data_IF_072067181261
#
_entry.id   IF_072067181261
#
_cell.length_a   1.000
_cell.length_b   1.000
_cell.length_c   1.000
_cell.angle_alpha   90.00
_cell.angle_beta   90.00
_cell.angle_gamma   90.00
#
_symmetry.space_group_name_H-M   'P 1'
#
loop_
_entity.id
_entity.type
_entity.pdbx_description
1 polymer ?
#
# COMPACT_ATOMS: atom_id res chain seq x y z
N UNK A 1 -17.40 -12.74 19.06
CA UNK A 1 -17.96 -12.02 17.43
C UNK A 1 -19.10 -11.10 17.09
N UNK A 2 -20.59 -11.66 17.81
CA UNK A 2 -21.14 -10.62 17.87
C UNK A 2 -21.26 -8.70 18.35
N UNK A 3 -20.54 -8.92 19.32
CA UNK A 3 -20.11 -7.62 20.37
C UNK A 3 -19.01 -6.87 19.72
N UNK A 4 -18.06 -7.54 18.64
CA UNK A 4 -16.96 -6.46 17.97
C UNK A 4 -17.43 -5.74 17.18
N UNK A 5 -18.71 -6.67 16.12
CA UNK A 5 -19.99 -6.14 15.52
C UNK A 5 -20.61 -5.03 14.95
N UNK A 6 -20.82 -4.88 16.21
CA UNK A 6 -22.05 -3.73 17.51
C UNK A 6 -20.67 -2.97 17.54
N UNK A 7 -19.51 -2.82 18.27
CA UNK A 7 -18.70 -1.86 18.01
C UNK A 7 -18.14 -1.04 17.01
N UNK A 8 -17.61 -2.25 16.00
CA UNK A 8 -17.59 -1.49 14.62
C UNK A 8 -18.79 -0.82 13.76
N UNK A 9 -19.75 -1.08 14.16
CA UNK A 9 -20.97 -0.83 13.53
C UNK A 9 -21.32 1.11 14.46
N UNK A 10 -21.37 0.85 15.63
CA UNK A 10 -21.11 2.22 16.18
C UNK A 10 -20.03 3.43 15.69
N UNK A 11 -19.02 2.54 15.46
CA UNK A 11 -17.82 3.29 15.36
C UNK A 11 -18.40 4.02 13.55
N UNK A 12 -18.92 3.25 12.68
CA UNK A 12 -19.51 3.57 11.56
C UNK A 12 -20.55 4.70 11.67
N UNK A 13 -21.41 4.89 12.95
CA UNK A 13 -22.28 5.93 12.91
C UNK A 13 -22.01 7.15 13.40
N UNK A 14 -20.73 6.96 13.82
CA UNK A 14 -19.84 7.94 14.52
C UNK A 14 -18.91 9.16 13.46
N UNK A 15 -19.13 9.01 12.23
CA UNK A 15 -18.34 10.04 11.07
C UNK A 15 -19.36 10.48 10.79
N UNK A 16 -19.78 11.94 11.50
CA UNK A 16 -20.86 12.50 11.11
C UNK A 16 -19.59 13.17 9.90
N UNK A 17 -20.81 13.26 8.66
CA UNK A 17 -20.08 13.92 7.59
C UNK A 17 -20.20 15.50 7.49
N UNK A 18 -19.01 16.21 7.76
CA UNK A 18 -19.10 17.35 7.62
C UNK A 18 -19.19 17.84 6.50
N UNK A 19 -20.01 19.22 6.52
CA UNK A 19 -20.19 19.67 5.05
C UNK A 19 -19.34 20.17 4.57
N UNK A 20 -18.78 19.44 3.36
CA UNK A 20 -17.55 19.92 2.52
C UNK A 20 -18.27 21.52 2.08
N UNK A 21 -17.72 22.34 2.05
CA UNK A 21 -18.02 24.11 1.72
C UNK A 21 -18.20 24.18 0.58
N UNK A 22 -18.63 25.18 -0.12
CA UNK A 22 -18.94 25.59 -1.24
C UNK A 22 -18.22 25.13 -2.77
N UNK A 23 -17.10 24.13 -2.61
CA UNK A 23 -16.15 23.65 -3.49
C UNK A 23 -17.00 23.12 -4.84
N UNK A 24 -17.02 23.34 -5.99
CA UNK A 24 -18.07 22.54 -6.86
C UNK A 24 -17.44 21.11 -6.97
N UNK A 25 -17.99 19.97 -6.90
CA UNK A 25 -18.36 18.52 -7.28
C UNK A 25 -18.34 18.32 -8.62
N UNK A 26 -16.93 17.98 -9.72
CA UNK A 26 -16.77 17.57 -10.44
C UNK A 26 -16.37 15.97 -10.11
N UNK A 27 -17.35 14.74 -11.18
CA UNK A 27 -17.04 13.35 -11.46
C UNK A 27 -16.98 12.66 -12.62
N UNK A 28 -16.10 11.83 -12.10
CA UNK A 28 -15.91 10.87 -13.45
C UNK A 28 -15.99 9.74 -13.22
N UNK A 29 -16.65 8.67 -14.08
CA UNK A 29 -16.23 7.22 -14.15
C UNK A 29 -15.60 6.64 -15.51
N UNK A 30 -14.84 5.68 -15.19
CA UNK A 30 -13.93 4.94 -16.29
C UNK A 30 -14.23 3.18 -15.95
N UNK A 31 -14.28 2.98 -17.15
CA UNK A 31 -14.24 1.52 -17.23
C UNK A 31 -12.92 0.86 -18.29
N UNK A 32 -12.06 -0.14 -17.78
CA UNK A 32 -11.42 -0.33 -18.48
C UNK A 32 -10.95 -1.84 -18.52
N UNK A 33 -11.40 -2.96 -19.59
CA UNK A 33 -10.28 -4.05 -19.77
C UNK A 33 -8.90 -3.95 -19.73
N UNK A 34 -8.71 -4.69 -19.21
CA UNK A 34 -7.24 -5.55 -19.27
C UNK A 34 -7.12 -7.24 -19.40
N UNK A 35 -6.02 -7.46 -20.46
CA UNK A 35 -5.26 -8.61 -20.25
C UNK A 35 -3.55 -8.41 -20.33
N UNK A 36 -3.18 -9.54 -19.54
CA UNK A 36 -1.73 -9.45 -19.46
C UNK A 36 -0.69 -10.72 -18.73
N UNK A 37 0.11 -10.81 -18.62
CA UNK A 37 0.45 -12.07 -18.14
C UNK A 37 1.39 -11.35 -16.34
N UNK A 38 1.45 -12.56 -16.22
CA UNK A 38 2.19 -12.83 -14.55
C UNK A 38 3.81 -12.41 -14.81
N UNK A 39 4.03 -11.38 -14.02
CA UNK A 39 5.28 -11.38 -14.49
C UNK A 39 6.55 -12.44 -13.27
N UNK A 40 7.46 -12.73 -13.85
CA UNK A 40 8.35 -14.22 -13.08
C UNK A 40 9.03 -13.07 -11.69
N UNK A 41 8.71 -12.96 -10.41
CA UNK A 41 9.50 -12.47 -10.04
C UNK A 41 10.12 -13.34 -8.84
N UNK A 42 9.59 -14.54 -8.86
CA UNK A 42 10.24 -15.45 -7.97
C UNK A 42 9.80 -17.02 -8.35
N UNK A 43 11.31 -17.90 -8.55
CA UNK A 43 11.73 -19.02 -9.30
C UNK A 43 10.18 -19.94 -8.77
N UNK A 44 9.66 -19.58 -7.66
CA UNK A 44 8.41 -20.72 -6.91
C UNK A 44 7.22 -20.59 -7.71
N UNK A 45 7.16 -19.60 -7.77
CA UNK A 45 5.83 -18.80 -8.91
C UNK A 45 5.48 -19.36 -10.04
N UNK A 46 6.81 -19.97 -10.67
CA UNK A 46 6.92 -20.78 -12.01
C UNK A 46 5.90 -21.50 -12.69
N UNK A 47 5.88 -22.48 -11.84
CA UNK A 47 4.76 -23.50 -12.19
C UNK A 47 3.24 -23.38 -12.46
N UNK A 48 2.96 -21.60 -11.71
CA UNK A 48 1.91 -20.77 -11.95
C UNK A 48 1.57 -20.16 -12.90
N UNK A 49 2.46 -19.74 -14.17
CA UNK A 49 2.43 -19.04 -14.70
C UNK A 49 2.62 -19.76 -16.00
N UNK A 50 0.93 -20.17 -16.09
CA UNK A 50 0.23 -21.66 -17.37
C UNK A 50 -0.35 -20.55 -18.33
N UNK A 51 -1.14 -19.50 -18.16
CA UNK A 51 -1.79 -18.35 -18.54
C UNK A 51 -2.16 -16.89 -18.55
N UNK A 52 -2.54 -16.46 -19.35
CA UNK A 52 -2.69 -14.60 -19.50
C UNK A 52 -3.73 -14.46 -18.59
N UNK A 53 -3.84 -13.56 -17.60
CA UNK A 53 -4.72 -12.97 -16.58
C UNK A 53 -5.20 -11.72 -16.99
N UNK A 54 -7.04 -11.79 -16.93
CA UNK A 54 -7.57 -10.52 -17.49
C UNK A 54 -8.68 -10.01 -16.97
N UNK A 55 -9.57 -9.05 -17.03
CA UNK A 55 -10.39 -8.68 -16.15
C UNK A 55 -10.52 -7.12 -16.33
N UNK A 56 -11.47 -6.45 -15.33
CA UNK A 56 -12.22 -5.33 -15.82
C UNK A 56 -11.24 -4.19 -14.45
N UNK A 57 -11.69 -3.09 -14.62
CA UNK A 57 -11.09 -2.24 -13.81
C UNK A 57 -11.78 -0.47 -13.51
N UNK A 58 -12.89 -0.86 -12.58
CA UNK A 58 -13.64 0.22 -13.23
C UNK A 58 -13.26 0.99 -11.92
N UNK A 59 -13.57 2.51 -12.35
CA UNK A 59 -12.75 4.15 -11.35
C UNK A 59 -13.99 4.84 -10.84
N UNK A 60 -13.97 5.17 -10.04
CA UNK A 60 -15.18 7.09 -9.85
C UNK A 60 -14.28 7.66 -9.28
N UNK A 61 -13.97 8.92 -10.03
CA UNK A 61 -13.00 9.75 -9.40
C UNK A 61 -13.98 10.91 -8.94
N UNK A 62 -13.53 11.85 -8.52
CA UNK A 62 -13.79 13.54 -7.92
C UNK A 62 -12.32 14.47 -8.16
N UNK A 63 -12.92 14.91 -9.80
CA UNK A 63 -11.95 16.39 -10.18
C UNK A 63 -11.33 17.27 -9.20
N UNK A 64 -9.80 17.16 -9.09
CA UNK A 64 -9.50 18.72 -8.26
C UNK A 64 -9.34 19.59 -9.26
N UNK A 65 -9.92 20.76 -8.15
CA UNK A 65 -9.38 22.29 -9.57
C UNK A 65 -8.65 23.58 -8.48
N UNK A 66 -7.90 22.88 -7.05
CA UNK A 66 -6.98 24.02 -6.31
C UNK A 66 -7.74 24.67 -5.37
N UNK A 67 -9.18 23.99 -4.64
CA UNK A 67 -9.62 24.48 -3.61
C UNK A 67 -8.90 23.99 -2.25
N UNK A 68 -8.15 23.07 -2.38
CA UNK A 68 -7.22 22.75 -1.42
C UNK A 68 -5.80 23.17 -1.71
N UNK A 69 -5.21 23.59 -0.63
CA UNK A 69 -4.13 23.96 -1.01
C UNK A 69 -2.48 23.25 -1.50
N UNK A 70 -3.03 21.46 -1.18
CA UNK A 70 -2.09 20.15 -1.63
C UNK A 70 -2.70 20.08 -3.13
N UNK A 71 -3.97 20.45 -4.25
CA UNK A 71 -4.06 19.87 -4.99
C UNK A 71 -2.87 20.79 -6.15
N UNK A 72 -3.03 22.28 -6.43
CA UNK A 72 -2.70 22.83 -7.08
C UNK A 72 -0.64 22.73 -7.06
N UNK A 73 -0.37 22.04 -6.18
CA UNK A 73 1.06 21.70 -5.70
C UNK A 73 1.39 20.59 -6.42
N UNK A 74 0.04 19.07 -6.12
CA UNK A 74 0.74 18.23 -6.93
C UNK A 74 0.07 18.08 -8.83
N UNK A 75 -0.06 19.03 -9.10
CA UNK A 75 -0.33 19.32 -10.43
C UNK A 75 -2.33 18.69 -10.56
N UNK A 76 -2.77 19.12 -9.55
CA UNK A 76 -4.41 18.91 -9.30
C UNK A 76 -4.88 17.15 -9.43
N UNK A 77 -3.65 16.46 -8.76
CA UNK A 77 -4.26 14.82 -9.07
C UNK A 77 -5.89 14.54 -8.64
N UNK A 78 -6.72 13.89 -9.68
CA UNK A 78 -7.95 13.35 -8.88
C UNK A 78 -7.74 12.23 -7.60
N UNK A 79 -8.97 12.46 -7.26
CA UNK A 79 -8.95 11.12 -5.86
C UNK A 79 -10.11 9.70 -6.11
N UNK A 80 -9.82 9.11 -5.98
CA UNK A 80 -11.01 8.13 -5.72
C UNK A 80 -10.90 6.73 -6.04
N UNK A 81 -11.98 6.22 -5.83
CA UNK A 81 -12.21 4.63 -5.74
C UNK A 81 -12.18 3.63 -6.95
N UNK A 82 -11.13 2.80 -6.73
CA UNK A 82 -11.57 1.55 -8.09
C UNK A 82 -11.71 0.09 -7.55
N UNK A 83 -12.76 -0.28 -8.21
CA UNK A 83 -13.03 -1.98 -8.76
C UNK A 83 -12.30 -2.37 -8.94
N UNK A 84 -11.57 -3.93 -8.57
CA UNK A 84 -10.99 -4.75 -10.04
C UNK A 84 -11.60 -6.01 -9.70
N UNK A 85 -12.20 -6.70 -10.97
CA UNK A 85 -12.19 -7.51 -10.78
C UNK A 85 -10.81 -8.53 -11.87
N UNK A 86 -10.71 -9.17 -11.37
CA UNK A 86 -9.43 -10.44 -12.23
C UNK A 86 -9.34 -11.70 -12.33
N UNK A 87 -9.26 -12.53 -13.38
CA UNK A 87 -9.43 -14.01 -13.62
C UNK A 87 -8.20 -14.13 -13.47
N UNK A 88 -7.17 -14.90 -13.43
CA UNK A 88 -6.00 -15.37 -13.47
C UNK A 88 -5.68 -16.52 -14.54
N UNK A 89 -7.26 -16.88 -14.85
CA UNK A 89 -6.94 -18.13 -16.16
C UNK A 89 -6.14 -19.50 -15.33
N UNK A 90 -5.80 -19.02 -14.16
CA UNK A 90 -5.32 -20.46 -13.56
C UNK A 90 -6.02 -21.16 -12.05
N UNK A 91 -6.39 -22.03 -12.06
CA UNK A 91 -7.44 -22.63 -11.46
C UNK A 91 -7.01 -22.90 -9.67
N UNK A 92 -6.11 -22.76 -9.90
CA UNK A 92 -4.79 -22.86 -8.45
C UNK A 92 -4.81 -21.15 -7.89
N UNK A 93 -4.37 -20.29 -8.94
CA UNK A 93 -4.65 -19.11 -8.28
C UNK A 93 -5.86 -18.21 -8.35
N UNK A 94 -6.77 -19.13 -8.96
CA UNK A 94 -8.61 -18.38 -8.70
C UNK A 94 -8.75 -17.10 -9.17
N UNK A 95 -9.52 -16.39 -8.63
CA UNK A 95 -9.93 -14.89 -9.03
C UNK A 95 -10.00 -13.93 -8.01
N UNK A 96 -9.80 -12.43 -8.31
CA UNK A 96 -9.84 -11.49 -6.96
C UNK A 96 -10.66 -10.57 -7.35
N UNK A 97 -11.24 -10.13 -6.81
CA UNK A 97 -12.11 -8.91 -6.11
C UNK A 97 -11.07 -7.90 -5.39
N UNK A 98 -11.23 -6.83 -5.71
CA UNK A 98 -10.36 -5.66 -5.30
C UNK A 98 -11.15 -4.52 -4.77
N UNK A 99 -10.85 -3.85 -3.93
CA UNK A 99 -11.34 -2.43 -4.15
C UNK A 99 -10.03 -1.61 -2.98
N UNK A 100 -10.20 -0.58 -4.23
CA UNK A 100 -8.80 0.61 -3.73
C UNK A 100 -9.46 2.03 -3.41
N UNK A 101 -8.45 2.37 -2.90
CA UNK A 101 -8.63 4.09 -3.10
C UNK A 101 -7.43 4.62 -3.70
N UNK A 102 -7.46 5.47 -4.64
CA UNK A 102 -6.56 5.51 -5.63
C UNK A 102 -6.48 7.20 -6.27
N UNK A 103 -5.08 7.67 -6.65
CA UNK A 103 -5.06 9.15 -7.47
C UNK A 103 -4.58 9.10 -8.78
N UNK A 104 -5.05 9.93 -9.29
CA UNK A 104 -4.82 9.91 -10.94
C UNK A 104 -3.49 11.19 -11.21
N UNK A 105 -2.83 11.29 -10.89
CA UNK A 105 -1.70 12.35 -11.29
C UNK A 105 -1.69 12.43 -12.91
N UNK A 106 -1.71 13.94 -13.12
CA UNK A 106 -1.37 14.15 -14.61
C UNK A 106 -0.41 14.78 -15.16
N UNK A 107 0.18 14.82 -16.41
CA UNK A 107 1.58 15.21 -17.01
C UNK A 107 0.40 15.52 -18.57
N UNK A 108 2.00 16.34 -19.29
CA UNK A 108 1.50 16.45 -20.69
C UNK A 108 0.41 17.31 -21.12
N UNK A 109 -0.47 18.26 -20.16
CA UNK A 109 -1.58 18.75 -20.58
C UNK A 109 -2.42 17.94 -19.83
N UNK A 110 -2.49 17.01 -18.92
CA UNK A 110 -3.11 15.63 -18.65
C UNK A 110 -4.15 14.84 -19.24
N UNK A 111 -3.00 14.83 -20.34
CA UNK A 111 -3.32 13.94 -21.89
C UNK A 111 -2.01 11.89 -21.12
N UNK A 112 -1.61 12.53 -20.37
CA UNK A 112 -0.69 10.59 -19.51
C UNK A 112 -0.96 10.82 -18.38
N UNK A 113 -2.14 9.61 -17.54
CA UNK A 113 -2.46 9.98 -16.43
C UNK A 113 -1.71 8.40 -16.03
N UNK A 114 -0.98 9.11 -14.45
CA UNK A 114 -0.15 8.02 -13.65
C UNK A 114 -1.51 8.05 -12.66
N UNK A 115 -2.33 6.38 -12.81
CA UNK A 115 -2.89 5.83 -11.47
C UNK A 115 -2.13 5.35 -10.33
N UNK A 116 -1.98 5.83 -9.31
CA UNK A 116 -1.58 4.37 -7.76
C UNK A 116 -2.80 4.73 -7.07
N UNK A 117 -2.64 3.13 -6.87
CA UNK A 117 -4.21 2.86 -5.90
C UNK A 117 -3.73 1.52 -4.87
N UNK A 118 -4.38 1.77 -3.77
CA UNK A 118 -3.74 0.73 -2.77
C UNK A 118 -5.11 0.43 -2.29
N UNK A 119 -5.54 -0.70 -1.83
CA UNK A 119 -6.39 -1.77 -1.59
C UNK A 119 -6.67 -3.14 -0.94
N UNK A 120 -7.79 -3.65 -0.96
CA UNK A 120 -7.59 -4.88 -0.33
C UNK A 120 -8.75 -5.95 -1.41
N UNK A 121 -7.82 -7.15 -1.84
CA UNK A 121 -8.24 -8.28 -2.62
C UNK A 121 -8.81 -9.33 -2.21
N UNK A 122 -10.01 -9.60 -2.37
CA UNK A 122 -10.51 -11.23 -1.93
C UNK A 122 -10.06 -11.50 -3.27
N UNK A 123 -9.34 -12.98 -2.63
CA UNK A 123 -9.21 -13.85 -3.58
C UNK A 123 -10.13 -15.45 -2.96
N UNK A 124 -10.16 -15.98 -4.74
CA UNK A 124 -11.40 -17.07 -4.04
C UNK A 124 -10.72 -18.13 -4.13
N UNK A 125 -9.46 -18.89 -4.14
CA UNK A 125 -8.65 -19.93 -4.04
C UNK A 125 -7.50 -20.37 -3.35
N UNK A 126 -7.13 -19.42 -2.26
CA UNK A 126 -5.90 -19.83 -1.49
C UNK A 126 -4.71 -21.23 -1.02
N UNK A 127 -3.83 -21.06 -1.11
CA UNK A 127 -3.18 -22.17 -0.40
C UNK A 127 -4.55 -22.83 0.74
N UNK A 128 -4.67 -23.96 0.39
CA UNK A 128 -4.97 -25.08 1.53
C UNK A 128 -4.28 -26.36 1.22
N UNK A 129 -3.77 -27.21 2.73
CA UNK A 129 -2.81 -27.89 2.77
C UNK A 129 -3.53 -29.32 1.77
N UNK A 130 -5.34 -30.03 1.60
CA UNK A 130 -5.39 -30.82 1.24
C UNK A 130 -5.98 -30.20 -0.37
N UNK A 131 -6.51 -29.57 -0.40
CA UNK A 131 -7.11 -28.99 -1.90
C UNK A 131 -6.62 -28.41 -2.72
N UNK A 132 -5.87 -27.32 -2.17
CA UNK A 132 -4.80 -26.36 -3.38
C UNK A 132 -3.45 -26.14 -3.01
N UNK A 133 -3.24 -27.26 -2.91
CA UNK A 133 -1.39 -27.28 -2.17
C UNK A 133 -0.40 -26.62 -2.80
N UNK A 134 -0.75 -26.54 -4.57
CA UNK A 134 0.00 -25.74 -5.26
C UNK A 134 -0.04 -24.39 -5.24
N UNK A 135 -0.89 -23.64 -4.75
CA UNK A 135 -0.56 -22.41 -4.52
C UNK A 135 0.17 -21.84 -3.24
N UNK A 136 1.23 -21.37 -3.85
CA UNK A 136 2.16 -20.57 -2.90
C UNK A 136 2.21 -19.52 -2.95
N UNK A 137 1.46 -18.64 -3.62
CA UNK A 137 0.89 -17.27 -3.91
C UNK A 137 0.43 -16.43 -3.18
N UNK A 138 -0.68 -17.04 -2.09
CA UNK A 138 -1.84 -16.78 -1.72
C UNK A 138 -1.81 -17.04 -0.68
N UNK A 139 -1.84 -17.24 0.99
CA UNK A 139 -2.15 -17.72 2.06
C UNK A 139 -3.14 -17.55 2.98
N UNK A 140 -3.55 -16.52 1.89
CA UNK A 140 -5.11 -16.10 2.34
C UNK A 140 -5.99 -15.44 1.82
N UNK A 141 -7.57 -15.97 1.73
CA UNK A 141 -8.30 -15.10 0.99
C UNK A 141 -8.61 -13.39 1.02
N UNK A 142 -7.97 -12.44 2.02
CA UNK A 142 -7.56 -11.36 2.05
C UNK A 142 -6.25 -10.94 1.70
N UNK A 143 -5.39 -9.78 0.58
CA UNK A 143 -4.90 -9.86 0.20
C UNK A 143 -5.05 -8.29 0.15
N UNK A 144 -3.43 -7.50 0.65
CA UNK A 144 -3.57 -6.39 0.46
C UNK A 144 -2.99 -6.33 -1.43
N UNK A 145 -3.81 -5.16 -2.20
CA UNK A 145 -3.13 -5.26 -3.29
C UNK A 145 -2.89 -3.75 -3.82
N UNK A 146 -1.91 -3.43 -4.18
CA UNK A 146 -1.38 -2.12 -4.77
C UNK A 146 -1.61 -2.51 -6.59
N UNK A 147 -2.10 -1.35 -6.96
CA UNK A 147 -2.42 -1.28 -8.98
C UNK A 147 -1.59 0.23 -9.08
N UNK A 148 -0.80 -0.02 -10.00
CA UNK A 148 -0.60 1.22 -10.94
C UNK A 148 -0.40 1.14 -12.13
N UNK A 149 -1.04 2.39 -12.63
CA UNK A 149 -1.54 2.59 -14.19
C UNK A 149 -0.81 3.80 -14.71
N UNK A 150 -0.74 3.92 -16.01
CA UNK A 150 0.11 4.02 -17.08
C UNK A 150 -0.36 4.26 -18.27
N UNK A 151 -1.75 5.39 -18.36
CA UNK A 151 -2.30 5.72 -19.88
C UNK A 151 -1.99 6.91 -20.32
N UNK A 152 -2.09 6.96 -22.04
CA UNK A 152 -2.82 7.76 -22.65
C UNK A 152 -4.38 7.82 -21.80
N UNK A 153 -4.49 9.55 -21.70
CA UNK A 153 -5.59 9.53 -21.43
C UNK A 153 -6.58 10.58 -21.78
N UNK A 154 -7.64 10.83 -22.65
CA UNK A 154 -7.98 11.83 -22.92
C UNK A 154 -9.98 11.66 -22.66
N UNK A 155 -10.28 13.00 -22.10
CA UNK A 155 -11.70 13.16 -21.59
C UNK A 155 -12.38 13.91 -22.35
N UNK A 156 -14.14 13.94 -22.59
CA UNK A 156 -14.67 14.72 -23.20
C UNK A 156 -14.34 14.78 -25.02
N UNK A 157 -14.28 13.78 -25.54
CA UNK A 157 -14.41 13.36 -27.00
C UNK A 157 -15.53 13.62 -27.67
N UNK A 158 -16.63 12.88 -26.92
CA UNK A 158 -18.20 12.86 -27.43
C UNK A 158 -18.64 13.37 -26.33
N UNK A 159 -19.88 14.13 -26.29
CA UNK A 159 -20.83 14.02 -25.00
C UNK A 159 -20.66 13.71 -24.01
N UNK A 160 -19.15 14.28 -23.36
CA UNK A 160 -18.06 13.97 -21.96
C UNK A 160 -17.63 12.11 -21.83
N UNK A 161 -18.02 11.51 -23.30
CA UNK A 161 -17.30 10.08 -23.31
C UNK A 161 -15.84 10.71 -23.92
N UNK A 162 -14.85 9.87 -23.18
CA UNK A 162 -13.09 9.75 -23.31
C UNK A 162 -12.93 8.29 -23.43
N UNK A 163 -11.35 7.94 -23.77
CA UNK A 163 -10.89 7.04 -23.77
C UNK A 163 -9.95 7.57 -23.01
N UNK A 164 -9.40 5.95 -23.24
CA UNK A 164 -7.83 5.62 -22.25
C UNK A 164 -7.48 4.23 -22.55
N UNK A 165 -5.77 4.22 -23.02
CA UNK A 165 -5.09 3.26 -23.06
C UNK A 165 -3.97 2.91 -22.94
N UNK A 166 -3.17 2.08 -22.18
CA UNK A 166 -2.01 2.12 -21.68
C UNK A 166 -1.73 0.82 -20.74
N UNK A 167 -0.81 0.56 -19.74
CA UNK A 167 -0.39 -0.40 -18.96
C UNK A 167 -0.95 -0.65 -17.70
N UNK A 168 -1.46 -1.52 -17.42
CA UNK A 168 -1.54 -2.01 -15.55
C UNK A 168 -0.44 -2.91 -14.76
N UNK A 169 0.00 -2.42 -13.71
CA UNK A 169 0.46 -3.16 -13.06
C UNK A 169 -0.24 -3.88 -11.60
N UNK A 170 -0.80 -5.00 -11.71
CA UNK A 170 -1.68 -5.47 -10.20
C UNK A 170 -1.02 -5.99 -9.55
N UNK A 171 -0.82 -5.94 -7.99
CA UNK A 171 -0.10 -6.83 -7.03
C UNK A 171 -0.60 -7.52 -5.80
N UNK A 172 -0.85 -8.38 -6.03
CA UNK A 172 -1.44 -9.62 -4.63
C UNK A 172 -0.81 -9.92 -4.10
N UNK A 173 -0.69 -9.53 -2.40
CA UNK A 173 0.06 -10.42 -1.27
C UNK A 173 -0.57 -10.27 0.39
N UNK A 174 -0.06 -10.91 1.14
CA UNK A 174 -0.45 -10.60 2.53
C UNK A 174 0.18 -9.99 3.60
N UNK A 175 1.51 -9.93 2.77
CA UNK A 175 2.40 -9.08 3.59
C UNK A 175 3.07 -10.12 4.72
N UNK A 176 3.26 -11.16 4.20
CA UNK A 176 3.25 -12.42 5.27
C UNK A 176 2.57 -12.57 6.73
N UNK A 177 1.43 -12.03 6.73
CA UNK A 177 0.29 -12.17 7.27
C UNK A 177 -0.03 -13.94 7.52
N UNK A 178 0.29 -14.16 6.77
CA UNK A 178 -0.29 -16.36 7.00
C UNK A 178 0.72 -16.77 5.67
N UNK A 179 1.84 -17.91 6.06
CA UNK A 179 2.30 -18.35 5.05
C UNK A 179 1.25 -19.58 3.92
N UNK A 180 1.69 -20.11 3.27
CA UNK A 180 2.66 -19.51 2.24
C UNK A 180 2.53 -17.67 1.45
N UNK A 181 3.44 -17.20 0.90
CA UNK A 181 2.94 -15.65 0.14
C UNK A 181 3.82 -14.82 -0.99
N UNK A 182 4.83 -15.62 -1.73
CA UNK A 182 5.19 -15.71 -2.78
C UNK A 182 4.42 -14.37 -3.50
N UNK A 183 3.57 -14.50 -3.47
CA UNK A 183 2.60 -13.25 -4.25
C UNK A 183 2.40 -13.62 -5.85
N UNK A 184 2.17 -12.29 -6.26
CA UNK A 184 1.59 -12.12 -8.13
C UNK A 184 1.83 -10.78 -8.37
N UNK A 185 2.37 -10.20 -9.34
CA UNK A 185 2.16 -8.93 -10.16
C UNK A 185 1.91 -9.36 -11.60
N UNK A 186 1.01 -9.18 -11.76
CA UNK A 186 0.30 -9.32 -13.22
C UNK A 186 0.66 -7.99 -14.41
N UNK A 187 1.79 -7.78 -15.44
CA UNK A 187 1.58 -6.58 -15.43
C UNK A 187 0.63 -6.99 -17.20
N UNK A 188 -0.07 -5.93 -17.46
CA UNK A 188 -1.46 -6.28 -18.58
C UNK A 188 -1.52 -4.84 -19.19
N UNK A 189 -1.98 -4.99 -20.29
CA UNK A 189 -2.56 -3.83 -21.21
C UNK A 189 -3.83 -3.86 -21.03
N UNK A 190 -4.18 -2.74 -21.14
CA UNK A 190 -5.37 -1.94 -20.76
C UNK A 190 -5.96 -0.72 -21.63
N UNK A 191 -7.45 -0.99 -22.12
CA UNK A 191 -8.36 -0.27 -22.39
C UNK A 191 -9.39 0.03 -22.46
N UNK A 192 -10.04 1.20 -22.27
CA UNK A 192 -10.74 1.92 -20.77
C UNK A 192 -11.59 2.90 -21.91
N UNK A 193 -13.06 3.49 -21.43
CA UNK A 193 -13.31 4.34 -21.88
C UNK A 193 -13.82 5.29 -20.31
N UNK A 194 -13.92 6.75 -20.61
CA UNK A 194 -14.02 7.37 -19.15
C UNK A 194 -15.27 8.19 -19.54
N UNK A 195 -15.93 8.88 -18.93
CA UNK A 195 -17.17 9.21 -18.71
C UNK A 195 -17.12 10.37 -17.69
N UNK A 196 -17.93 12.32 -17.84
CA UNK A 196 -17.52 13.26 -17.06
C UNK A 196 -18.78 13.35 -17.16
N UNK A 197 -19.88 12.97 -15.74
CA UNK A 197 -20.56 13.16 -15.14
C UNK A 197 -21.59 14.45 -15.08
N UNK A 198 -20.12 15.43 -15.34
CA UNK A 198 -20.45 16.84 -14.80
C UNK A 198 -19.94 17.55 -16.58
N UNK A 199 -20.03 16.94 -17.49
CA UNK A 199 -19.75 17.12 -18.93
C UNK A 199 -19.83 19.04 -19.02
N UNK A 200 -21.27 18.90 -18.49
CA UNK A 200 -22.11 20.25 -18.99
C UNK A 200 -21.63 21.68 -18.06
N UNK A 201 -20.97 21.09 -16.87
CA UNK A 201 -19.90 22.24 -16.14
C UNK A 201 -18.78 22.35 -16.61
N UNK A 202 -18.33 23.81 -17.10
CA UNK A 202 -16.97 24.25 -17.05
C UNK A 202 -16.56 24.60 -15.36
N UNK A 203 -15.40 24.18 -15.16
CA UNK A 203 -14.70 24.32 -13.99
C UNK A 203 -13.64 25.03 -14.12
N UNK A 204 -12.83 25.90 -13.73
CA UNK A 204 -11.16 26.42 -14.09
C UNK A 204 -11.01 26.11 -13.04
N UNK A 205 -9.15 25.72 -13.19
CA UNK A 205 -8.11 25.80 -12.45
C UNK A 205 -7.96 27.17 -11.87
N UNK A 206 -8.02 27.00 -10.44
CA UNK A 206 -7.32 28.31 -9.42
C UNK A 206 -5.80 27.71 -9.63
N UNK A 207 -5.17 28.96 -9.92
CA UNK A 207 -3.99 29.48 -9.08
C UNK A 207 -3.83 29.53 -8.21
N UNK A 208 -2.83 28.84 -7.11
CA UNK A 208 -2.52 29.61 -6.30
C UNK A 208 -1.98 30.09 -5.52
N UNK A 209 -2.34 30.86 -4.23
CA UNK A 209 -1.50 32.29 -3.98
C UNK A 209 0.12 31.40 -3.97
N UNK A 210 1.13 32.95 -3.71
CA UNK A 210 2.54 32.33 -3.33
C UNK A 210 2.13 32.03 -2.14
N UNK A 211 2.71 30.95 -1.18
CA UNK A 211 2.74 30.35 -0.16
C UNK A 211 3.87 30.77 0.25
N UNK A 212 3.87 31.21 1.58
CA UNK A 212 5.33 31.09 2.36
C UNK A 212 5.96 29.67 2.38
N UNK A 213 7.32 30.57 2.70
CA UNK A 213 8.10 29.02 3.25
C UNK A 213 7.75 28.68 4.50
N UNK A 214 7.05 27.46 4.84
CA UNK A 214 7.55 26.76 6.19
C UNK A 214 8.43 26.41 6.60
N UNK A 215 8.93 27.18 8.08
CA UNK A 215 10.00 27.13 8.64
C UNK A 215 9.93 26.27 10.16
N UNK A 216 9.81 24.94 10.29
CA UNK A 216 9.50 24.18 11.45
C UNK A 216 11.08 24.11 12.22
N UNK A 217 11.57 24.16 13.36
CA UNK A 217 12.24 23.43 14.32
C UNK A 217 11.92 22.40 13.57
N UNK A 218 13.83 21.43 14.27
CA UNK A 218 13.74 19.99 14.44
C UNK A 218 12.50 19.52 15.20
N UNK A 219 11.72 18.62 15.00
CA UNK A 219 10.98 17.87 15.83
C UNK A 219 11.50 16.45 16.12
N UNK A 220 10.92 15.93 17.23
CA UNK A 220 10.84 14.40 17.88
C UNK A 220 9.68 13.75 17.46
N UNK A 221 10.01 12.16 16.95
CA UNK A 221 8.62 11.58 17.10
C UNK A 221 9.25 10.37 17.98
N UNK A 222 8.20 9.89 18.84
CA UNK A 222 8.32 8.62 19.12
C UNK A 222 6.91 7.87 18.91
N UNK A 223 7.34 6.50 18.21
CA UNK A 223 5.96 5.71 17.77
C UNK A 223 6.17 4.48 18.32
N UNK A 224 5.17 3.92 18.49
CA UNK A 224 4.67 2.22 18.52
C UNK A 224 4.16 2.08 17.18
N UNK A 225 4.74 0.86 17.21
CA UNK A 225 3.98 -0.20 15.72
C UNK A 225 3.91 -1.32 16.24
N UNK A 226 2.73 -2.11 16.00
CA UNK A 226 2.27 -3.50 16.17
C UNK A 226 1.68 -3.92 14.80
N UNK A 227 1.28 -5.26 14.88
CA UNK A 227 0.65 -6.14 13.81
C UNK A 227 0.91 -7.77 14.40
N UNK A 228 0.70 -8.72 13.28
CA UNK A 228 0.87 -9.93 13.52
C UNK A 228 1.53 -10.11 11.92
N UNK A 229 2.58 -11.44 11.86
CA UNK A 229 3.10 -11.84 11.09
C UNK A 229 3.69 -13.60 11.04
N UNK A 230 3.92 -13.85 10.00
CA UNK A 230 3.98 -15.85 10.25
C UNK A 230 5.57 -15.61 9.39
N UNK A 231 6.03 -16.40 9.92
CA UNK A 231 7.67 -17.03 8.97
C UNK A 231 7.06 -17.28 7.36
N UNK A 232 8.16 -17.50 6.75
CA UNK A 232 8.02 -17.74 5.46
C UNK A 232 7.55 -19.57 5.11
N UNK A 233 7.82 -20.37 6.21
CA UNK A 233 7.68 -21.52 6.81
C UNK A 233 6.09 -21.84 7.24
N UNK A 234 5.49 -22.94 6.04
CA UNK A 234 4.08 -22.65 6.18
C UNK A 234 3.69 -23.63 7.74
N UNK A 235 2.66 -23.02 8.41
CA UNK A 235 1.90 -23.45 9.14
C UNK A 235 3.34 -23.58 10.41
N UNK A 236 3.71 -22.38 10.89
CA UNK A 236 4.80 -21.80 11.84
C UNK A 236 3.90 -21.08 12.84
N UNK A 237 3.30 -21.01 12.50
CA UNK A 237 2.14 -19.74 13.44
C UNK A 237 2.33 -18.57 13.02
N UNK A 238 1.21 -17.60 12.99
CA UNK A 238 0.95 -16.31 13.11
C UNK A 238 1.28 -15.65 14.85
N UNK A 239 2.47 -14.71 14.81
CA UNK A 239 2.81 -13.78 16.18
C UNK A 239 2.91 -12.12 16.31
N UNK A 240 2.06 -11.98 16.65
CA UNK A 240 2.34 -10.16 17.12
C UNK A 240 3.78 -9.97 17.71
N UNK A 241 3.98 -9.00 17.09
CA UNK A 241 5.23 -8.06 17.10
C UNK A 241 4.91 -6.66 17.57
N UNK A 242 6.00 -6.41 17.98
CA UNK A 242 5.90 -4.77 18.52
C UNK A 242 7.45 -3.97 18.17
N UNK A 243 7.39 -2.27 18.01
CA UNK A 243 8.49 -1.90 16.89
C UNK A 243 8.06 -0.48 17.83
N UNK A 244 9.02 -0.05 18.20
CA UNK A 244 9.19 1.25 19.22
C UNK A 244 10.33 1.76 18.61
N UNK A 245 10.04 3.44 17.84
CA UNK A 245 10.50 4.10 16.84
C UNK A 245 10.76 5.23 17.42
N UNK A 246 12.10 6.18 17.41
CA UNK A 246 12.28 7.27 17.81
C UNK A 246 13.22 8.16 16.56
N UNK A 247 12.79 9.12 16.48
CA UNK A 247 13.44 10.07 15.04
C UNK A 247 12.80 11.16 15.42
N UNK A 248 14.35 12.36 14.55
CA UNK A 248 14.15 13.81 14.61
C UNK A 248 13.69 13.73 13.26
N UNK A 249 12.55 14.79 12.69
CA UNK A 249 12.53 14.93 11.44
C UNK A 249 12.14 16.63 11.26
N UNK A 250 13.14 17.08 9.94
CA UNK A 250 13.41 18.28 9.72
C UNK A 250 12.03 18.58 8.31
N UNK A 251 11.20 19.77 8.72
CA UNK A 251 10.75 19.93 7.15
C UNK A 251 11.40 20.71 6.43
N UNK A 252 11.60 20.42 5.62
CA UNK A 252 12.25 20.93 4.17
C UNK A 252 11.12 22.11 3.11
N UNK A 253 9.90 21.65 3.60
CA UNK A 253 9.40 22.74 3.25
C UNK A 253 7.63 22.12 2.63
N UNK A 254 6.73 22.81 1.90
CA UNK A 254 4.86 22.67 2.42
C UNK A 254 5.27 20.81 2.27
N UNK A 255 5.51 20.70 0.97
CA UNK A 255 5.88 18.76 0.85
C UNK A 255 6.28 18.03 1.35
N UNK A 256 7.60 18.29 1.93
CA UNK A 256 8.86 17.66 2.24
C UNK A 256 9.39 17.78 3.52
N UNK A 257 9.49 16.27 4.40
CA UNK A 257 10.06 16.39 5.42
C UNK A 257 11.61 15.34 5.60
N UNK A 258 12.55 15.69 5.69
CA UNK A 258 13.74 14.12 6.33
C UNK A 258 13.79 13.81 7.41
N UNK A 259 13.98 12.39 8.01
CA UNK A 259 13.54 11.82 8.71
C UNK A 259 15.56 10.93 8.94
N UNK A 260 15.57 11.55 10.51
CA UNK A 260 16.83 10.24 10.96
C UNK A 260 16.23 9.91 12.29
N UNK A 261 16.80 8.54 12.39
CA UNK A 261 16.26 7.77 14.04
C UNK A 261 16.15 6.48 13.92
N UNK A 262 15.90 5.59 15.19
CA UNK A 262 16.34 4.12 15.01
C UNK A 262 15.28 3.51 15.69
N UNK A 263 14.94 2.21 15.40
CA UNK A 263 13.84 1.23 15.27
C UNK A 263 14.06 0.25 16.06
N UNK A 264 13.52 -0.43 17.35
CA UNK A 264 13.82 -1.22 17.93
C UNK A 264 12.55 -2.52 17.95
N UNK A 265 13.12 -3.58 17.25
CA UNK A 265 11.56 -4.71 16.83
C UNK A 265 12.29 -6.06 17.52
N UNK A 266 10.75 -6.03 18.38
CA UNK A 266 10.43 -7.31 18.93
C UNK A 266 9.48 -8.08 18.11
N UNK A 267 10.03 -8.74 16.75
CA UNK A 267 9.52 -9.53 15.78
C UNK A 267 8.96 -11.11 16.31
N UNK A 268 8.11 -11.65 16.98
CA UNK A 268 8.07 -12.90 17.98
C UNK A 268 8.25 -13.98 16.85
N UNK A 269 7.90 -13.68 15.76
CA UNK A 269 7.88 -14.78 14.69
C UNK A 269 8.99 -15.68 14.73
N UNK A 270 10.26 -15.06 14.64
CA UNK A 270 11.35 -15.02 14.67
C UNK A 270 11.87 -15.98 15.81
N UNK A 271 11.46 -16.26 17.17
CA UNK A 271 11.88 -16.87 18.11
C UNK A 271 11.48 -18.72 18.01
N UNK A 272 10.80 -18.52 16.99
CA UNK A 272 9.94 -19.84 16.57
C UNK A 272 10.66 -20.20 15.32
N UNK A 273 10.99 -19.66 14.23
CA UNK A 273 11.96 -19.69 13.63
C UNK A 273 13.47 -20.38 13.65
N UNK A 274 13.88 -19.28 14.39
CA UNK A 274 15.44 -19.56 15.22
C UNK A 274 15.39 -21.41 16.03
N UNK A 275 14.37 -21.44 16.88
CA UNK A 275 14.12 -22.70 17.30
C UNK A 275 13.95 -23.53 15.90
N UNK A 276 13.12 -23.42 15.62
CA UNK A 276 12.98 -24.63 13.93
C UNK A 276 14.04 -24.57 13.09
N UNK A 277 14.63 -23.73 13.26
CA UNK A 277 16.04 -23.80 12.49
C UNK A 277 17.64 -24.70 13.19
N UNK A 278 17.42 -24.29 14.44
CA UNK A 278 18.61 -25.23 15.84
C UNK A 278 18.01 -26.38 15.78
N UNK A 279 17.09 -26.70 15.68
CA UNK A 279 16.83 -28.30 15.44
C UNK A 279 16.46 -29.08 14.33
N UNK A 280 16.23 -28.39 13.33
CA UNK A 280 16.02 -29.54 11.49
C UNK A 280 16.93 -29.14 11.03
N UNK A 281 17.72 -28.30 11.04
CA UNK A 281 18.75 -27.80 10.47
C UNK A 281 19.96 -27.17 11.30
N UNK A 282 20.81 -28.45 11.42
CA UNK A 282 22.20 -28.32 11.97
C UNK A 282 23.20 -27.54 11.52
N UNK A 283 23.38 -27.95 10.16
CA UNK A 283 24.19 -27.28 9.36
C UNK A 283 23.77 -25.64 9.17
N UNK A 284 23.00 -24.72 9.66
CA UNK A 284 22.58 -23.55 10.00
C UNK A 284 23.60 -22.89 10.87
N UNK A 285 24.29 -24.09 11.97
CA UNK A 285 24.99 -23.36 13.19
C UNK A 285 24.06 -22.54 14.00
N UNK A 286 22.87 -22.59 13.86
CA UNK A 286 21.41 -21.67 14.67
C UNK A 286 21.31 -21.92 16.25
N UNK A 287 22.11 -21.10 16.98
CA UNK A 287 22.07 -21.67 18.51
C UNK A 287 20.49 -21.23 19.09
N UNK A 288 19.91 -22.33 19.63
CA UNK A 288 18.62 -21.88 20.01
C UNK A 288 18.15 -20.85 21.05
N UNK A 289 19.07 -20.20 21.36
CA UNK A 289 19.40 -19.05 22.38
C UNK A 289 19.35 -17.67 21.93
N UNK A 290 19.47 -17.49 20.54
CA UNK A 290 19.64 -16.77 19.69
C UNK A 290 19.03 -15.63 19.99
N UNK A 291 19.37 -14.49 20.11
CA UNK A 291 18.30 -13.53 20.40
C UNK A 291 17.14 -12.64 19.09
N UNK A 292 15.78 -12.73 19.16
CA UNK A 292 15.40 -12.12 18.33
C UNK A 292 15.51 -10.66 17.76
N UNK A 293 15.74 -10.01 18.93
CA UNK A 293 15.78 -8.77 18.89
C UNK A 293 16.44 -8.21 17.62
N UNK A 294 15.81 -7.11 17.50
CA UNK A 294 16.77 -6.21 16.11
C UNK A 294 17.18 -4.58 16.60
N UNK A 295 18.26 -3.69 15.92
CA UNK A 295 17.57 -2.58 16.29
C UNK A 295 18.55 -1.73 15.30
N UNK A 296 17.86 -0.88 14.67
CA UNK A 296 18.25 -0.62 13.72
C UNK A 296 18.24 0.83 13.53
N UNK A 297 19.11 1.47 12.54
CA UNK A 297 19.01 3.08 12.25
C UNK A 297 18.71 3.34 11.16
N UNK A 298 18.00 4.19 10.96
CA UNK A 298 17.45 4.82 9.41
C UNK A 298 17.47 6.28 8.98
N UNK A 299 17.04 6.61 7.64
CA UNK A 299 17.07 7.39 7.26
C UNK A 299 15.65 7.60 6.66
N UNK A 300 14.74 8.51 6.61
CA UNK A 300 13.81 9.03 5.78
C UNK A 300 12.95 10.15 5.18
N UNK A 301 12.08 9.65 4.10
CA UNK A 301 11.14 10.90 3.54
C UNK A 301 10.01 11.07 3.70
N UNK A 302 8.95 12.11 4.40
CA UNK A 302 7.57 12.28 4.08
C UNK A 302 7.50 13.04 3.29
N UNK A 303 6.86 12.78 2.40
CA UNK A 303 5.62 13.47 1.52
C UNK A 303 4.35 13.86 1.72
N UNK A 304 4.06 15.19 2.20
CA UNK A 304 2.69 15.44 2.75
C UNK A 304 2.03 15.54 1.30
N UNK A 305 0.74 14.98 1.34
CA UNK A 305 -0.10 14.98 0.80
C UNK A 305 -2.19 15.47 1.32
N UNK A 306 -2.35 16.12 1.39
CA UNK A 306 -3.46 16.74 1.91
C UNK A 306 -3.19 16.53 3.42
N UNK A 307 -4.56 16.01 4.24
CA UNK A 307 -4.20 15.39 5.22
C UNK A 307 -3.52 14.06 5.77
N UNK A 308 -2.88 13.36 4.17
CA UNK A 308 -2.27 11.96 4.34
C UNK A 308 -0.59 12.65 4.25
N UNK A 309 0.21 11.49 4.79
CA UNK A 309 1.45 11.60 4.29
C UNK A 309 1.79 10.10 4.01
N UNK A 310 2.93 9.96 2.75
CA UNK A 310 3.22 9.34 2.39
C UNK A 310 5.13 9.18 2.66
N UNK A 311 5.63 7.90 3.56
CA UNK A 311 6.57 8.03 4.35
C UNK A 311 7.51 6.79 3.90
N UNK A 312 8.43 6.56 3.22
CA UNK A 312 9.36 6.09 2.88
C UNK A 312 10.84 6.31 3.56
N UNK A 313 11.56 5.05 4.12
CA UNK A 313 12.25 5.21 5.14
C UNK A 313 12.83 3.50 4.60
N UNK A 314 14.52 4.12 4.51
CA UNK A 314 15.65 2.87 4.63
C UNK A 314 16.62 2.96 5.42
N UNK A 315 16.80 1.98 5.87
CA UNK A 315 17.85 1.17 7.37
C UNK A 315 18.72 0.41 7.17
N UNK A 316 19.29 0.56 8.64
CA UNK A 316 19.78 -0.51 8.62
C UNK A 316 20.20 -1.45 10.13
N UNK A 317 20.29 -2.91 10.10
CA UNK A 317 19.98 -2.82 11.47
C UNK A 317 22.07 -3.15 12.59
N UNK A 318 21.94 -2.31 13.25
CA UNK A 318 23.14 -2.60 13.81
C UNK A 318 23.23 -3.29 15.25
N UNK A 319 22.05 -4.00 15.31
CA UNK A 319 22.29 -4.87 16.44
C UNK A 319 21.36 -6.19 15.83
N UNK A 320 21.67 -7.32 15.17
CA UNK A 320 21.14 -8.40 14.64
C UNK A 320 21.58 -9.59 14.40
N UNK A 321 21.62 -10.02 15.66
CA UNK A 321 22.18 -11.73 16.24
C UNK A 321 21.80 -12.85 15.49
N UNK A 322 20.60 -12.71 14.91
CA UNK A 322 20.03 -13.58 13.62
C UNK A 322 19.92 -13.01 12.43
N UNK A 323 20.31 -13.65 11.41
CA UNK A 323 20.34 -13.32 9.86
C UNK A 323 19.23 -14.08 9.41
N UNK A 324 18.04 -13.22 9.23
CA UNK A 324 17.18 -13.09 8.22
C UNK A 324 16.52 -11.37 7.59
N UNK A 325 16.68 -12.28 6.21
CA UNK A 325 16.64 -11.46 4.71
C UNK A 325 17.71 -10.42 4.47
N UNK A 326 18.17 -10.03 5.67
CA UNK A 326 19.77 -9.35 5.39
C UNK A 326 19.43 -8.27 6.40
N UNK A 327 20.53 -7.34 6.46
CA UNK A 327 20.67 -6.26 7.58
C UNK A 327 20.01 -4.57 6.94
N UNK A 328 19.58 -5.13 5.62
CA UNK A 328 18.88 -3.30 5.00
C UNK A 328 17.48 -3.96 4.96
N UNK A 329 16.73 -2.66 5.55
CA UNK A 329 15.23 -2.94 5.57
C UNK A 329 14.97 -1.33 5.11
N UNK A 330 13.70 -1.45 3.99
CA UNK A 330 12.84 -0.72 3.99
C UNK A 330 11.53 -0.74 4.52
N UNK A 331 10.86 0.49 4.75
CA UNK A 331 9.54 1.03 5.27
C UNK A 331 9.03 2.25 4.26
N UNK A 332 7.59 1.59 3.45
CA UNK A 332 6.94 2.37 2.89
C UNK A 332 5.26 2.67 3.36
N UNK A 333 4.67 3.67 3.75
CA UNK A 333 3.49 3.74 3.71
C UNK A 333 2.87 4.91 3.81
N UNK A 334 1.85 5.17 4.89
CA UNK A 334 0.85 6.37 4.63
C UNK A 334 0.59 6.37 6.10
N UNK A 335 1.16 7.74 6.62
CA UNK A 335 0.54 8.52 7.90
C UNK A 335 -0.41 9.64 7.67
N UNK A 336 -1.06 9.97 8.98
CA UNK A 336 -2.11 10.80 8.90
C UNK A 336 -2.12 11.52 10.43
N UNK A 337 -2.59 13.17 10.05
CA UNK A 337 -2.27 13.28 11.28
C UNK A 337 -3.52 13.72 11.76
N UNK A 338 -3.44 13.86 13.09
CA UNK A 338 -4.82 14.14 14.15
C UNK A 338 -4.28 15.35 14.90
N UNK A 339 -4.97 16.69 14.60
CA UNK A 339 -4.11 17.61 15.02
C UNK A 339 -2.69 17.40 15.31
N UNK A 340 -1.60 18.56 15.65
CA UNK A 340 -0.47 19.05 15.49
C UNK A 340 0.34 18.01 15.80
N UNK A 341 0.18 17.11 16.74
CA UNK A 341 1.05 16.34 17.46
C UNK A 341 0.76 14.71 17.51
N UNK A 342 -0.45 14.50 17.25
CA UNK A 342 -0.49 13.14 17.31
C UNK A 342 -0.93 12.32 15.97
N UNK A 343 -0.37 11.16 15.45
CA UNK A 343 -0.44 10.84 14.16
C UNK A 343 -0.58 9.14 14.14
N UNK A 344 -1.74 8.68 12.89
CA UNK A 344 -1.62 7.38 12.68
C UNK A 344 -1.08 7.04 11.22
N UNK A 345 -0.23 5.69 11.50
CA UNK A 345 0.66 5.31 10.36
C UNK A 345 0.13 3.69 10.14
N UNK A 346 0.18 3.73 9.02
CA UNK A 346 0.20 1.93 8.05
C UNK A 346 1.18 1.89 7.51
N UNK A 347 2.36 1.12 7.59
CA UNK A 347 3.34 0.81 6.87
C UNK A 347 3.89 -0.43 6.52
N UNK A 348 4.28 -0.63 5.28
CA UNK A 348 5.04 -2.12 5.04
C UNK A 348 6.19 -2.32 5.16
N UNK A 349 7.02 -2.75 6.12
CA UNK A 349 8.77 -3.43 6.14
C UNK A 349 8.78 -4.36 5.29
N UNK A 350 9.81 -4.17 5.01
CA UNK A 350 10.65 -5.01 4.02
C UNK A 350 12.06 -5.51 4.00
N UNK A 351 12.32 -6.09 3.69
CA UNK A 351 13.74 -6.53 2.90
C UNK A 351 14.15 -6.17 1.28
N UNK A 352 14.34 -5.46 0.81
CA UNK A 352 14.67 -4.90 -0.23
C UNK A 352 13.03 -5.23 -0.89
N UNK A 353 12.59 -6.56 -1.86
CA UNK A 353 11.32 -6.90 -2.64
C UNK A 353 10.64 -7.91 -1.52
N UNK A 354 11.19 -7.81 -0.57
CA UNK A 354 10.79 -9.07 0.44
C UNK A 354 9.94 -8.35 1.61
N UNK A 355 8.42 -8.58 1.64
CA UNK A 355 8.09 -8.33 2.83
C UNK A 355 7.47 -8.83 3.81
N UNK A 356 8.33 -7.98 5.61
CA UNK A 356 8.41 -8.83 6.36
C UNK A 356 6.66 -8.72 7.71
N UNK A 357 6.21 -7.31 7.33
CA UNK A 357 4.89 -7.35 7.76
C UNK A 357 4.56 -5.77 7.70
N UNK A 358 2.89 -5.78 7.38
CA UNK A 358 2.22 -4.61 7.92
C UNK A 358 2.19 -4.36 9.02
N UNK A 359 2.62 -2.97 9.21
CA UNK A 359 2.73 -2.33 10.66
C UNK A 359 1.28 -1.22 10.80
N UNK A 360 0.63 -1.56 12.33
CA UNK A 360 0.14 0.11 12.28
C UNK A 360 0.22 0.53 13.67
N UNK A 361 0.66 1.40 13.54
CA UNK A 361 1.43 2.86 14.12
C UNK A 361 0.50 3.99 14.94
N UNK A 362 1.05 4.26 15.95
CA UNK A 362 0.56 5.63 16.73
C UNK A 362 1.53 6.28 16.95
N UNK A 363 1.78 7.64 17.02
CA UNK A 363 2.94 7.97 16.81
C UNK A 363 2.47 9.59 17.68
N UNK A 364 3.63 10.22 18.52
CA UNK A 364 3.55 11.73 18.98
C UNK A 364 4.67 12.85 18.24
N UNK A 365 4.42 13.53 17.95
CA UNK A 365 5.46 14.75 17.37
C UNK A 365 5.60 15.69 18.46
N UNK A 366 6.98 16.05 18.70
CA UNK A 366 6.73 16.96 19.57
C UNK A 366 7.99 18.07 19.36
#
# INVERSE_FOLDING_TARGET
MRHLLYLVLLLCFCFGFSQDGDAPKNYTLDVSQFNGSILLHNPDISHLITNHPGGIIVGFNRKRFGHEDWEADLGYPDTGFSFVYQDMNNETLGKHFGLYAHYNFYFFKRNLQFRVAQGVSYNTNPYDRTENFRNNAYGSHLLSSTMVMFNYHKENIVAGLGFKAGISLLHYSNANFKAPNTSTNTMAFNFGLTYDLNKDESIEYLVPETKEKIKEPIRYNLVLRGGANESDVINMGRYGFAIVSAYADKRLGNRSAIQLGTDVFFSNFLKELIRYQSISFPELEVAPDTDYKRVGLFVGHELFVNKLSVVAQLGYYVYYPFDFEGRMYNRIGLKRYFGDKVFGAITLKSHGAKAEAIEFGIGVRL
#
